data_IF_092753747465
#
_entry.id   IF_092753747465
#
_cell.length_a   1.000
_cell.length_b   1.000
_cell.length_c   1.000
_cell.angle_alpha   90.00
_cell.angle_beta   90.00
_cell.angle_gamma   90.00
#
_symmetry.space_group_name_H-M   'P 1'
#
loop_
_entity.id
_entity.type
_entity.pdbx_description
1 polymer ?
#
# COMPACT_ATOMS: atom_id res chain seq x y z
N UNK A 1 -11.54 -14.15 9.19
CA UNK A 1 -10.06 -14.00 9.68
C UNK A 1 -9.13 -12.70 9.01
N UNK A 2 -8.73 -12.35 10.07
CA UNK A 2 -7.64 -11.18 9.47
C UNK A 2 -7.18 -11.19 8.73
N UNK A 3 -6.51 -10.62 7.81
CA UNK A 3 -5.61 -10.57 6.84
C UNK A 3 -5.39 -9.44 6.79
N UNK A 4 -4.31 -9.12 7.28
CA UNK A 4 -2.80 -8.08 7.04
C UNK A 4 -2.85 -7.35 5.43
N UNK A 5 -2.60 -8.40 4.57
CA UNK A 5 -2.36 -7.89 3.05
C UNK A 5 -3.76 -8.96 2.49
N UNK A 6 -3.46 -8.19 1.20
CA UNK A 6 -4.80 -8.96 0.14
C UNK A 6 -4.07 -10.88 -0.08
N UNK A 7 -4.61 -11.40 -0.91
CA UNK A 7 -4.24 -12.20 -1.43
C UNK A 7 -3.21 -12.45 -2.08
N UNK A 8 -3.05 -11.55 -2.98
CA UNK A 8 -2.34 -11.35 -3.82
C UNK A 8 -1.09 -10.83 -3.84
N UNK A 9 -0.72 -10.35 -2.55
CA UNK A 9 0.42 -9.81 -2.06
C UNK A 9 1.46 -10.79 -1.30
N UNK A 10 2.25 -11.12 -0.73
CA UNK A 10 3.60 -11.22 0.19
C UNK A 10 4.21 -10.49 0.06
N UNK A 11 5.16 -11.03 1.13
CA UNK A 11 6.64 -10.12 2.35
C UNK A 11 7.45 -11.06 2.28
N UNK A 12 8.55 -11.20 0.92
CA UNK A 12 9.70 -11.34 0.59
C UNK A 12 11.07 -10.60 1.22
N UNK A 13 12.03 -11.10 1.11
CA UNK A 13 13.24 -10.21 0.95
C UNK A 13 13.56 -9.54 -0.19
N UNK A 14 13.68 -8.40 0.47
CA UNK A 14 13.91 -7.71 -1.16
C UNK A 14 15.66 -7.26 -1.68
N UNK A 15 15.10 -7.19 -3.14
CA UNK A 15 16.44 -6.68 -3.93
C UNK A 15 17.26 -5.29 -3.21
N UNK A 16 15.66 -4.34 -2.85
CA UNK A 16 15.99 -3.08 -2.73
C UNK A 16 16.54 -2.95 -1.16
N UNK A 17 16.12 -3.05 -0.69
CA UNK A 17 15.92 -2.69 0.97
C UNK A 17 15.02 -3.66 1.43
N UNK A 18 16.10 -4.65 3.01
CA UNK A 18 15.25 -5.47 3.82
C UNK A 18 14.15 -6.62 3.35
N UNK A 19 12.67 -6.12 3.71
CA UNK A 19 11.81 -7.07 3.25
C UNK A 19 11.38 -5.94 2.01
N UNK A 20 10.40 -6.62 1.41
CA UNK A 20 9.80 -5.61 0.60
C UNK A 20 8.25 -6.62 0.08
N UNK A 21 7.33 -5.93 -0.22
CA UNK A 21 6.14 -6.48 -0.96
C UNK A 21 5.87 -6.90 -2.88
N UNK A 22 5.72 -7.60 -2.34
CA UNK A 22 5.99 -9.10 -3.89
C UNK A 22 4.60 -9.73 -4.32
N UNK A 23 4.17 -9.45 -5.55
CA UNK A 23 2.84 -9.75 -5.94
C UNK A 23 2.88 -11.83 -6.37
N UNK A 24 2.41 -12.22 -5.49
CA UNK A 24 1.95 -13.90 -5.33
C UNK A 24 1.28 -13.89 -6.84
N UNK A 25 0.80 -13.71 -7.53
CA UNK A 25 0.10 -13.20 -8.46
C UNK A 25 -0.23 -12.34 -9.12
N UNK A 26 -0.33 -12.31 -11.07
CA UNK A 26 -0.74 -11.50 -11.60
C UNK A 26 -1.27 -10.13 -11.15
N UNK A 27 -1.18 -8.76 -11.38
CA UNK A 27 -2.11 -7.39 -10.64
C UNK A 27 -2.12 -7.05 -12.21
N UNK A 28 -3.24 -6.81 -12.43
CA UNK A 28 -3.31 -5.52 -13.61
C UNK A 28 -3.54 -4.31 -13.64
N UNK A 29 -3.58 -3.17 -14.25
CA UNK A 29 -3.77 -1.96 -14.25
C UNK A 29 -4.40 -1.48 -13.38
N UNK A 30 -4.23 -0.67 -12.74
CA UNK A 30 -5.42 0.16 -12.12
C UNK A 30 -6.16 -0.82 -11.11
N UNK A 31 -5.47 -2.13 -10.89
CA UNK A 31 -6.38 -2.88 -9.71
C UNK A 31 -6.15 -2.20 -8.28
N UNK A 32 -6.89 -1.48 -7.62
CA UNK A 32 -6.82 -1.01 -6.24
C UNK A 32 -6.34 -2.21 -5.15
N UNK A 33 -5.29 -2.54 -4.65
CA UNK A 33 -4.51 -3.22 -3.61
C UNK A 33 -4.88 -2.97 -2.45
N UNK A 34 -4.99 -1.72 -1.61
CA UNK A 34 -6.21 -1.72 -0.64
C UNK A 34 -5.40 -0.51 0.36
N UNK A 35 -6.14 -0.80 1.30
CA UNK A 35 -5.17 0.86 1.90
C UNK A 35 -3.78 0.54 2.34
N UNK A 36 -3.12 1.22 2.53
CA UNK A 36 -1.66 1.37 3.04
C UNK A 36 -0.90 2.30 3.98
N UNK A 37 -1.91 3.58 4.10
CA UNK A 37 -1.52 4.74 5.03
C UNK A 37 -3.25 5.09 5.63
N UNK A 38 -3.23 6.04 6.66
CA UNK A 38 -4.30 6.41 7.35
C UNK A 38 -3.90 7.94 8.27
N UNK A 39 -4.32 8.88 7.68
CA UNK A 39 -3.83 9.82 9.15
C UNK A 39 -5.00 9.91 9.74
N UNK A 40 -4.29 9.60 11.08
CA UNK A 40 -5.06 9.89 12.89
C UNK A 40 -4.47 11.36 13.19
N UNK A 41 -5.36 12.19 13.50
CA UNK A 41 -4.51 13.46 14.08
C UNK A 41 -4.06 14.24 13.14
N UNK A 42 -2.50 14.02 13.48
CA UNK A 42 -1.34 14.98 12.84
C UNK A 42 -0.30 13.79 12.36
N UNK A 43 -0.72 12.73 12.84
CA UNK A 43 0.03 11.42 12.30
C UNK A 43 -0.55 10.50 11.37
N UNK A 44 0.71 10.30 10.07
CA UNK A 44 0.07 9.07 9.16
C UNK A 44 0.87 7.93 9.93
N UNK A 45 -0.06 6.96 9.76
CA UNK A 45 0.19 5.28 10.35
C UNK A 45 0.07 4.74 8.81
N UNK A 46 1.01 3.74 8.29
CA UNK A 46 1.43 2.60 7.91
C UNK A 46 0.51 0.91 8.83
N UNK A 47 -0.04 0.69 7.36
CA UNK A 47 -1.05 -0.41 7.53
C UNK A 47 0.28 -2.05 7.17
N UNK A 48 0.43 -3.07 7.36
CA UNK A 48 1.57 -3.90 6.62
C UNK A 48 1.88 -3.82 5.59
N UNK A 49 0.44 -3.76 4.39
CA UNK A 49 1.30 -3.52 3.01
C UNK A 49 2.08 -1.77 3.21
N UNK A 50 1.65 -0.75 3.44
CA UNK A 50 3.01 0.70 3.39
C UNK A 50 3.80 0.68 4.37
N UNK A 51 3.64 -0.50 5.18
CA UNK A 51 4.83 -0.94 6.29
C UNK A 51 6.23 -1.78 5.38
N UNK A 52 6.03 -2.15 4.32
CA UNK A 52 6.77 -3.00 3.78
C UNK A 52 7.43 -2.55 2.29
N UNK A 53 6.40 -1.79 1.68
CA UNK A 53 6.29 -1.15 0.29
C UNK A 53 7.68 -0.41 0.09
N UNK A 54 8.55 -0.54 -0.72
CA UNK A 54 9.93 0.06 -0.99
C UNK A 54 9.68 0.92 -1.98
N UNK A 55 10.10 2.44 -1.82
CA UNK A 55 10.65 2.82 -2.86
C UNK A 55 11.23 2.66 -4.19
N UNK A 56 10.76 3.46 -5.34
CA UNK A 56 11.35 3.40 -6.45
C UNK A 56 10.94 5.04 -7.11
N UNK A 57 12.05 5.44 -7.73
CA UNK A 57 11.44 6.43 -9.12
C UNK A 57 10.66 6.17 -9.94
N UNK A 58 10.99 4.35 -10.59
CA UNK A 58 10.69 3.85 -11.32
C UNK A 58 9.16 2.66 -10.63
N UNK A 59 8.34 3.38 -10.09
CA UNK A 59 7.32 2.40 -9.12
C UNK A 59 6.76 1.77 -9.92
N UNK A 60 5.95 1.18 -9.67
CA UNK A 60 5.15 0.33 -10.48
C UNK A 60 3.40 0.42 -9.59
N UNK A 61 3.53 1.22 -8.42
CA UNK A 61 2.06 1.32 -7.88
C UNK A 61 2.07 2.83 -7.43
N UNK A 62 0.82 3.33 -7.46
CA UNK A 62 0.96 4.76 -6.58
C UNK A 62 -0.25 5.06 -5.54
N UNK A 63 0.27 6.06 -4.68
CA UNK A 63 -0.65 6.14 -3.28
C UNK A 63 -1.16 7.32 -4.11
N UNK A 64 -2.90 6.83 -3.97
CA UNK A 64 -4.10 7.58 -4.09
C UNK A 64 -4.54 7.79 -2.60
N UNK A 65 -4.81 9.30 -2.47
CA UNK A 65 -5.52 9.75 -1.41
C UNK A 65 -7.27 10.08 -1.36
N UNK A 66 -7.61 9.10 -0.56
CA UNK A 66 -9.28 9.51 -0.13
C UNK A 66 -9.45 9.97 1.55
N UNK A 67 -10.76 10.76 1.25
CA UNK A 67 -11.35 11.33 2.39
C UNK A 67 -11.91 10.76 3.14
N UNK A 68 -11.96 10.12 4.39
CA UNK A 68 -12.65 9.67 4.94
C UNK A 68 -13.53 10.38 6.28
N UNK A 69 -15.10 9.62 5.81
CA UNK A 69 -16.23 9.96 6.50
C UNK A 69 -16.54 9.68 7.97
N UNK A 70 -15.91 8.63 8.40
CA UNK A 70 -16.07 7.91 9.52
C UNK A 70 -17.12 7.27 9.60
N UNK A 71 -17.82 6.99 8.56
CA UNK A 71 -19.48 6.32 9.07
C UNK A 71 -19.49 4.65 8.71
N UNK A 72 -18.41 4.48 8.29
CA UNK A 72 -18.57 2.56 7.63
C UNK A 72 -17.92 1.84 8.57
N UNK A 73 -17.04 2.48 9.30
CA UNK A 73 -15.98 1.58 9.75
C UNK A 73 -15.87 1.88 11.13
N UNK A 74 -16.41 1.45 12.30
CA UNK A 74 -15.75 2.36 13.43
C UNK A 74 -14.08 2.47 14.26
N UNK A 75 -13.29 1.99 13.31
CA UNK A 75 -11.69 1.88 13.36
C UNK A 75 -11.21 2.77 12.88
N UNK A 76 -11.74 3.71 11.72
CA UNK A 76 -11.33 4.50 10.99
C UNK A 76 -12.36 5.91 11.39
N UNK A 77 -13.12 5.70 12.69
CA UNK A 77 -14.33 7.02 13.12
C UNK A 77 -13.18 8.34 13.38
N UNK A 78 -11.75 8.21 13.83
CA UNK A 78 -10.76 9.03 13.97
C UNK A 78 -10.37 9.64 13.12
N UNK A 79 -9.70 8.50 11.93
CA UNK A 79 -8.89 8.65 10.60
C UNK A 79 -9.85 10.17 9.47
N UNK A 80 -9.17 10.82 9.35
CA UNK A 80 -10.15 12.11 8.04
C UNK A 80 -9.34 11.78 7.10
N UNK A 81 -7.72 10.99 6.46
CA UNK A 81 -7.50 11.22 5.23
C UNK A 81 -7.38 9.39 5.19
N UNK A 82 -6.98 8.46 3.82
CA UNK A 82 -6.10 7.55 3.83
C UNK A 82 -5.87 7.33 2.17
N UNK A 83 -4.64 6.62 2.25
CA UNK A 83 -4.16 6.07 0.80
C UNK A 83 -3.94 4.75 0.31
N UNK A 84 -4.86 4.67 -0.72
CA UNK A 84 -4.61 3.06 -1.37
C UNK A 84 -3.33 2.79 -2.56
N UNK A 85 -2.84 1.62 -2.40
CA UNK A 85 -2.14 1.66 -3.61
C UNK A 85 -3.16 1.29 -4.86
N UNK A 86 -2.33 1.89 -5.83
CA UNK A 86 -2.91 1.36 -6.99
C UNK A 86 -2.43 1.08 -8.12
N UNK A 87 -1.99 -0.27 -8.64
CA UNK A 87 -1.27 -0.46 -9.62
C UNK A 87 -1.34 0.40 -10.67
N UNK A 88 -0.21 0.72 -11.53
CA UNK A 88 0.01 1.49 -12.42
C UNK A 88 0.33 1.29 -13.62
N UNK A 89 0.64 -0.42 -13.63
CA UNK A 89 1.16 -1.05 -15.02
C UNK A 89 0.75 -2.08 -14.64
N UNK A 90 0.74 -3.13 -15.35
CA UNK A 90 0.24 -5.03 -14.98
C UNK A 90 1.94 -5.37 -14.36
N UNK A 91 1.47 -5.90 -13.28
CA UNK A 91 2.94 -6.68 -12.44
C UNK A 91 2.70 -7.83 -12.24
N UNK A 92 3.28 -8.74 -12.38
CA UNK A 92 3.83 -10.17 -12.85
C UNK A 92 3.66 -10.87 -11.66
N UNK A 93 3.68 -12.03 -11.31
CA UNK A 93 4.05 -13.10 -10.20
C UNK A 93 5.28 -13.16 -9.97
N UNK A 94 5.75 -12.70 -8.68
CA UNK A 94 7.19 -12.81 -8.40
C UNK A 94 7.80 -11.29 -8.43
N UNK A 95 6.74 -10.26 -9.30
CA UNK A 95 7.85 -9.03 -9.06
C UNK A 95 7.57 -8.09 -7.58
N UNK A 96 8.35 -7.03 -7.56
CA UNK A 96 8.20 -6.55 -6.56
C UNK A 96 7.24 -4.64 -6.50
N UNK A 97 6.73 -4.93 -5.70
CA UNK A 97 5.74 -3.54 -5.90
C UNK A 97 6.40 -2.31 -5.37
N UNK A 98 6.74 -0.99 -5.67
CA UNK A 98 6.99 -0.36 -5.24
C UNK A 98 6.42 0.87 -5.26
N UNK A 99 6.81 2.15 -4.50
CA UNK A 99 6.09 3.28 -4.72
C UNK A 99 7.02 4.46 -4.51
N UNK A 100 6.81 5.68 -5.18
CA UNK A 100 7.43 6.85 -4.95
C UNK A 100 6.83 7.47 -3.98
N UNK A 101 7.64 7.49 -2.64
CA UNK A 101 7.31 8.39 -1.35
C UNK A 101 6.93 9.47 -1.89
N UNK A 102 6.44 10.36 -1.07
CA UNK A 102 5.84 11.56 -1.63
C UNK A 102 5.98 12.13 -0.06
N UNK A 103 5.83 11.66 1.50
CA UNK A 103 5.95 12.10 2.36
C UNK A 103 7.19 11.47 3.07
N UNK A 104 8.83 12.26 3.64
CA UNK A 104 9.43 11.14 3.80
C UNK A 104 9.92 10.15 3.48
N UNK A 105 9.75 9.05 4.50
CA UNK A 105 9.93 7.69 3.91
C UNK A 105 8.56 7.23 3.45
N UNK A 106 7.83 7.85 3.54
CA UNK A 106 6.39 7.04 2.73
C UNK A 106 5.64 7.35 1.56
#
# INVERSE_FOLDING_TARGET
MYRPLPESLTIKQSGINGLGLFAKEGIGQGANLGMSHVLIGSGIIRTPMGGFINHSNDANTVKVELKINGEDDPLLKVATKKWNLVALRDIKEGEELTVRYTFYDV
#
